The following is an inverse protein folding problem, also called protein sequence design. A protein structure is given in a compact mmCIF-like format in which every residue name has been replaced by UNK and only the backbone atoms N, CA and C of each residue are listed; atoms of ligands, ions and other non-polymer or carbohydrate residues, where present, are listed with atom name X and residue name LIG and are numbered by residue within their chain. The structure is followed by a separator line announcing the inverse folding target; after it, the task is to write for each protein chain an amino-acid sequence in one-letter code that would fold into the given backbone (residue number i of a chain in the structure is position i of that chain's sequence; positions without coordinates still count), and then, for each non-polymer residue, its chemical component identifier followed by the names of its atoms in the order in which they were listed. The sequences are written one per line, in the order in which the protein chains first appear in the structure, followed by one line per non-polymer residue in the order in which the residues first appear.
data_IF_729839411180
#
_entry.id   IF_729839411180
#
_cell.length_a   1.000
_cell.length_b   1.000
_cell.length_c   1.000
_cell.angle_alpha   90.00
_cell.angle_beta   90.00
_cell.angle_gamma   90.00
#
_symmetry.space_group_name_H-M   'P 1'
#
loop_
_entity.id
_entity.type
_entity.pdbx_description
1 polymer ?
#
# COMPACT_ATOMS: atom_id res chain seq x y z
N UNK A 1 14.39 -9.55 4.10
CA UNK A 1 13.88 -10.26 3.51
C UNK A 1 12.86 -11.30 4.21
N UNK A 2 11.61 -10.86 3.31
CA UNK A 2 10.63 -11.58 3.55
C UNK A 2 10.75 -13.14 3.00
N UNK A 3 10.57 -14.32 3.00
CA UNK A 3 10.61 -15.26 1.98
C UNK A 3 9.15 -16.22 2.14
N UNK A 4 9.09 -16.41 3.36
CA UNK A 4 7.39 -16.92 3.32
C UNK A 4 6.40 -16.62 3.88
N UNK A 5 5.29 -17.02 4.26
CA UNK A 5 4.39 -16.47 5.01
C UNK A 5 4.25 -15.73 6.05
N UNK A 6 3.85 -14.75 6.65
CA UNK A 6 3.68 -13.39 7.66
C UNK A 6 2.27 -13.42 7.55
N UNK A 7 1.73 -13.29 9.05
CA UNK A 7 0.87 -12.95 9.44
C UNK A 7 0.44 -12.23 11.22
N UNK A 8 -0.12 -10.98 10.53
CA UNK A 8 0.68 -9.81 11.36
C UNK A 8 -1.64 -9.84 11.89
N UNK A 9 -1.54 -9.66 13.37
CA UNK A 9 -2.84 -9.33 14.17
C UNK A 9 -2.58 -8.33 15.53
N UNK A 10 -3.61 -8.07 15.48
CA UNK A 10 -4.06 -7.30 17.07
C UNK A 10 -2.93 -5.97 17.60
N UNK A 11 -2.33 -5.61 16.72
CA UNK A 11 -1.50 -4.48 16.60
C UNK A 11 -0.25 -4.84 16.75
N UNK A 12 -0.05 -5.73 15.92
CA UNK A 12 1.82 -6.30 15.54
C UNK A 12 2.17 -5.74 14.32
N UNK A 13 3.67 -5.59 14.53
CA UNK A 13 4.44 -5.27 13.04
C UNK A 13 5.49 -6.06 12.96
N UNK A 14 4.97 -6.62 11.78
CA UNK A 14 5.77 -7.36 10.75
C UNK A 14 7.49 -7.39 10.39
N UNK A 15 7.86 -6.48 9.91
CA UNK A 15 8.58 -6.03 9.54
C UNK A 15 8.78 -4.59 10.30
N UNK A 16 10.19 -3.74 10.74
CA UNK A 16 9.63 -2.53 10.69
C UNK A 16 11.46 -2.05 10.82
N UNK A 17 11.61 -1.19 10.25
CA UNK A 17 13.57 -0.50 10.04
C UNK A 17 13.51 0.65 10.23
N UNK A 18 13.76 1.20 10.86
CA UNK A 18 14.27 2.61 11.18
C UNK A 18 15.59 3.46 10.60
N UNK A 19 15.27 4.28 9.96
CA UNK A 19 16.69 4.68 9.53
C UNK A 19 16.32 4.57 7.84
N UNK A 20 17.43 6.48 7.42
CA UNK A 20 17.43 6.19 6.07
C UNK A 20 17.70 4.81 5.06
N UNK A 21 17.76 5.32 3.57
CA UNK A 21 18.11 4.21 2.62
C UNK A 21 17.86 2.73 2.98
N UNK A 22 16.72 2.83 3.25
CA UNK A 22 16.05 1.28 3.76
C UNK A 22 15.69 0.49 3.41
N UNK A 23 16.03 -1.24 2.89
CA UNK A 23 15.08 -1.78 2.15
C UNK A 23 14.44 -2.89 2.07
N UNK A 24 13.12 -3.40 2.14
CA UNK A 24 12.45 -4.35 2.28
C UNK A 24 12.04 -4.87 1.24
N UNK A 25 12.34 -6.30 1.32
CA UNK A 25 12.20 -7.13 0.13
C UNK A 25 11.34 -8.48 0.80
N UNK A 26 9.55 -8.38 0.01
CA UNK A 26 8.74 -9.07 0.45
C UNK A 26 8.33 -10.05 -0.99
N UNK A 27 9.22 -11.65 -0.52
CA UNK A 27 9.36 -11.95 -1.50
C UNK A 27 7.82 -13.47 -1.35
N UNK A 28 7.60 -13.60 0.08
CA UNK A 28 6.65 -14.19 0.83
C UNK A 28 5.20 -13.44 1.11
N UNK A 29 4.25 -14.12 0.71
CA UNK A 29 2.63 -13.79 1.26
C UNK A 29 2.84 -13.16 2.94
N UNK A 30 2.02 -11.79 2.83
CA UNK A 30 1.84 -10.88 3.83
C UNK A 30 0.40 -10.91 4.34
N UNK A 31 -0.08 -11.12 5.42
CA UNK A 31 -1.50 -10.78 5.78
C UNK A 31 -1.40 -10.16 6.66
N UNK A 32 -2.14 -8.82 6.94
CA UNK A 32 -2.36 -7.99 8.30
C UNK A 32 -3.96 -7.75 8.39
N UNK A 33 -4.42 -8.11 9.56
CA UNK A 33 -5.39 -8.68 9.96
C UNK A 33 -5.72 -7.32 10.98
N UNK A 34 -6.16 -6.69 11.40
CA UNK A 34 -6.66 -6.04 12.29
C UNK A 34 -6.31 -4.68 12.94
N UNK A 35 -6.99 -3.56 13.60
CA UNK A 35 -6.50 -2.78 13.60
C UNK A 35 -4.70 -2.14 14.71
N UNK A 36 -4.36 -1.27 14.00
CA UNK A 36 -2.93 -0.99 14.29
C UNK A 36 -1.92 -2.06 13.85
N UNK A 37 -2.36 -2.78 13.16
CA UNK A 37 -1.13 -3.78 12.61
C UNK A 37 -0.42 -3.59 11.27
N UNK A 38 0.33 -3.53 11.33
CA UNK A 38 1.67 -3.26 10.43
C UNK A 38 2.30 -4.22 9.29
N UNK A 39 2.26 -4.39 8.51
CA UNK A 39 3.05 -5.33 7.36
C UNK A 39 4.19 -5.55 7.54
N UNK A 40 4.62 -4.42 6.76
CA UNK A 40 6.24 -3.52 6.96
C UNK A 40 6.02 -2.02 7.25
N UNK A 41 6.76 -1.67 7.84
CA UNK A 41 7.32 -0.34 8.52
C UNK A 41 8.74 0.19 8.18
N UNK A 42 8.60 0.96 7.74
CA UNK A 42 9.81 1.83 7.67
C UNK A 42 10.00 3.37 7.75
N UNK A 43 10.98 4.12 8.77
CA UNK A 43 10.87 5.18 9.27
C UNK A 43 12.28 6.05 9.04
N UNK A 44 12.29 6.62 7.64
CA UNK A 44 13.24 7.25 7.41
C UNK A 44 13.26 7.52 6.42
N UNK A 45 13.81 8.31 5.31
CA UNK A 45 14.07 8.89 4.20
C UNK A 45 14.77 8.19 3.22
N UNK A 46 14.48 8.14 1.29
CA UNK A 46 14.69 7.48 0.94
C UNK A 46 14.44 5.67 0.92
N UNK A 47 13.47 5.09 1.57
CA UNK A 47 13.11 3.92 2.66
C UNK A 47 12.54 3.32 1.17
N UNK A 48 12.68 2.16 0.52
CA UNK A 48 12.46 0.78 -0.52
C UNK A 48 11.07 0.00 -0.16
N UNK A 49 10.38 -0.62 -0.56
CA UNK A 49 9.77 -1.58 -0.35
C UNK A 49 9.43 -2.31 -1.59
N UNK A 50 10.17 -3.55 -1.72
CA UNK A 50 9.42 -4.34 -3.13
C UNK A 50 8.79 -5.63 -2.16
N UNK A 51 7.47 -5.82 -3.17
CA UNK A 51 6.53 -6.54 -2.54
C UNK A 51 6.23 -7.70 -3.88
N UNK A 52 6.93 -8.43 -3.76
CA UNK A 52 6.58 -9.60 -5.07
C UNK A 52 5.73 -10.66 -4.55
N UNK A 53 5.48 -10.84 -3.37
CA UNK A 53 4.32 -11.83 -2.77
C UNK A 53 3.14 -11.44 -2.77
N UNK A 54 2.09 -11.71 -2.16
CA UNK A 54 0.61 -10.86 -1.83
C UNK A 54 0.63 -10.62 -1.23
N UNK A 55 0.05 -9.35 -1.16
CA UNK A 55 -0.41 -8.64 0.46
C UNK A 55 -1.79 -8.05 0.56
N UNK A 56 -2.59 -9.28 1.72
CA UNK A 56 -3.84 -9.07 2.54
C UNK A 56 -3.91 -8.25 3.56
N UNK A 57 -4.82 -7.20 3.49
CA UNK A 57 -4.69 -6.44 4.45
C UNK A 57 -6.36 -6.13 4.52
N UNK A 58 -6.67 -6.48 5.87
CA UNK A 58 -8.19 -6.33 6.93
C UNK A 58 -8.46 -5.85 8.46
N UNK A 59 -9.22 -5.25 8.71
CA UNK A 59 -9.41 -5.43 9.84
C UNK A 59 -9.09 -3.92 10.37
N UNK A 60 -8.54 -3.06 9.42
CA UNK A 60 -8.22 -1.53 9.81
C UNK A 60 -5.99 -1.70 9.74
N UNK A 61 -6.01 -2.58 9.34
CA UNK A 61 -4.55 -2.40 9.22
C UNK A 61 -3.92 -1.63 8.10
N UNK A 62 -2.61 -1.24 8.00
CA UNK A 62 -1.45 -1.27 6.95
C UNK A 62 -0.81 -2.14 6.81
N UNK A 63 -0.59 -2.49 5.19
CA UNK A 63 0.06 -3.30 4.38
C UNK A 63 1.35 -3.39 4.58
N UNK A 64 1.83 -1.90 4.13
CA UNK A 64 2.85 -1.15 3.92
C UNK A 64 3.17 0.36 4.43
N UNK A 65 3.48 0.83 5.57
CA UNK A 65 3.60 2.14 6.06
C UNK A 65 5.28 2.70 6.02
N UNK A 66 4.83 3.75 5.32
CA UNK A 66 6.54 4.45 5.34
C UNK A 66 6.30 5.86 5.53
N UNK A 67 7.16 6.21 6.69
CA UNK A 67 7.04 7.81 6.86
C UNK A 67 9.04 8.19 6.86
N UNK A 68 8.56 9.19 5.54
CA UNK A 68 9.72 9.79 5.26
C UNK A 68 10.17 10.28 3.65
N UNK A 69 10.89 10.79 3.29
CA UNK A 69 10.73 11.52 1.93
C UNK A 69 11.34 10.59 1.26
N UNK A 70 11.05 10.73 -0.24
CA UNK A 70 11.30 10.05 -1.29
C UNK A 70 10.87 8.49 -1.11
N UNK A 71 10.37 8.05 -0.44
CA UNK A 71 10.33 6.84 -0.26
C UNK A 71 9.62 5.92 -2.14
N UNK A 72 10.03 4.79 -2.22
CA UNK A 72 9.45 3.84 -3.12
C UNK A 72 9.03 2.59 -2.58
N UNK A 73 7.56 2.77 -3.48
CA UNK A 73 7.27 0.74 -3.12
C UNK A 73 6.63 0.32 -4.48
N UNK A 74 7.30 -0.77 -5.01
CA UNK A 74 6.96 -1.35 -6.06
C UNK A 74 6.48 -2.38 -5.55
N UNK A 75 4.81 -2.66 -5.84
CA UNK A 75 4.36 -3.65 -5.70
C UNK A 75 3.98 -4.57 -6.81
N UNK A 76 4.17 -5.86 -7.33
CA UNK A 76 4.00 -6.77 -8.71
C UNK A 76 3.26 -7.85 -7.72
N UNK A 77 3.54 -8.61 -6.50
CA UNK A 77 2.06 -9.17 -6.19
C UNK A 77 0.90 -8.51 -6.36
N UNK A 78 0.03 -9.91 -6.11
CA UNK A 78 -1.70 -9.35 -5.72
C UNK A 78 -2.06 -8.94 -4.34
N UNK A 79 -2.60 -7.36 -4.38
CA UNK A 79 -2.86 -6.51 -3.10
C UNK A 79 -4.32 -6.63 -3.17
N UNK A 80 -4.93 -7.35 -1.84
CA UNK A 80 -6.11 -7.13 -1.19
C UNK A 80 -6.73 -6.09 -0.57
N UNK A 81 -7.34 -5.46 -0.20
CA UNK A 81 -7.56 -4.50 1.17
C UNK A 81 -8.89 -4.74 1.34
N UNK A 82 -9.30 -5.13 2.47
CA UNK A 82 -10.74 -4.71 3.04
C UNK A 82 -11.20 -4.36 4.44
N UNK A 83 -12.18 -4.19 4.24
CA UNK A 83 -12.65 -3.03 5.39
C UNK A 83 -12.31 -1.68 5.75
N UNK A 84 -13.05 -0.91 6.24
CA UNK A 84 -12.72 0.87 6.52
C UNK A 84 -11.64 0.88 7.58
N UNK A 85 -10.88 1.92 7.45
CA UNK A 85 -9.16 2.00 7.77
C UNK A 85 -8.63 1.29 7.29
N UNK A 86 -8.72 -0.35 6.84
CA UNK A 86 -7.49 -1.02 5.95
C UNK A 86 -6.76 -0.19 4.08
N UNK A 87 -5.77 -0.25 4.66
CA UNK A 87 -4.80 0.81 3.71
C UNK A 87 -3.57 -0.44 2.96
N UNK A 88 -3.58 -0.47 1.64
CA UNK A 88 -2.77 -1.62 1.56
C UNK A 88 -1.18 -0.93 1.40
N UNK A 89 -1.00 0.65 1.04
CA UNK A 89 0.18 1.16 0.65
C UNK A 89 0.09 2.39 1.45
N UNK A 90 0.27 3.14 2.29
CA UNK A 90 0.41 4.48 3.06
C UNK A 90 2.09 4.92 2.87
N UNK A 91 1.91 6.04 2.33
CA UNK A 91 3.29 6.63 2.63
C UNK A 91 2.82 8.20 3.29
N UNK A 92 3.68 8.79 4.12
CA UNK A 92 3.69 10.31 4.90
C UNK A 92 5.41 10.53 4.58
N UNK A 93 5.08 11.55 3.22
CA UNK A 93 6.40 12.15 2.88
C UNK A 93 6.11 12.50 1.39
N UNK A 94 7.09 13.90 1.22
CA UNK A 94 6.99 14.11 -0.29
C UNK A 94 7.94 13.49 -1.27
N UNK A 95 7.82 13.39 -2.85
CA UNK A 95 8.30 12.63 -3.31
C UNK A 95 8.31 11.29 -3.59
N UNK A 96 6.97 10.48 -2.90
CA UNK A 96 6.74 9.40 -2.87
C UNK A 96 6.65 8.93 -4.16
N UNK A 97 6.69 7.58 -4.51
CA UNK A 97 6.56 6.94 -5.60
C UNK A 97 5.69 5.59 -5.32
N UNK A 98 4.83 4.82 -5.70
CA UNK A 98 4.15 4.04 -6.22
C UNK A 98 4.38 3.29 -7.02
N UNK A 99 5.17 2.25 -7.80
CA UNK A 99 4.39 1.70 -8.82
C UNK A 99 3.69 -0.08 -8.51
N UNK A 100 2.69 0.39 -8.88
CA UNK A 100 1.47 -0.87 -8.35
C UNK A 100 1.39 -1.62 -9.82
N UNK A 101 2.19 -2.09 -10.33
CA UNK A 101 2.20 -3.57 -11.77
C UNK A 101 1.18 -4.77 -11.19
N UNK A 102 0.95 -4.90 -9.79
CA UNK A 102 0.15 -6.70 -9.46
C UNK A 102 -1.10 -6.19 -10.15
N UNK A 103 -2.05 -7.27 -9.69
CA UNK A 103 -3.71 -7.30 -9.27
C UNK A 103 -4.02 -6.54 -7.85
N UNK A 104 -4.75 -5.56 -8.05
CA UNK A 104 -5.10 -4.89 -6.72
C UNK A 104 -6.86 -4.83 -6.53
N UNK A 105 -6.88 -5.16 -5.36
CA UNK A 105 -8.32 -5.47 -5.21
C UNK A 105 -8.80 -5.03 -3.82
N UNK A 106 -9.74 -3.89 -3.90
CA UNK A 106 -9.88 -2.98 -2.92
C UNK A 106 -11.65 -2.86 -2.58
N UNK A 107 -12.37 -3.67 -1.43
CA UNK A 107 -13.57 -3.48 -1.09
C UNK A 107 -13.59 -3.27 0.03
N UNK A 108 -15.20 -2.80 0.31
CA UNK A 108 -15.86 -2.57 1.91
C UNK A 108 -15.47 -1.24 2.59
N UNK A 109 -15.03 -0.22 1.69
CA UNK A 109 -14.64 0.64 2.14
C UNK A 109 -12.96 1.15 2.30
N UNK A 110 -11.85 0.11 2.05
CA UNK A 110 -10.33 -0.11 2.28
C UNK A 110 -10.17 1.33 1.30
N UNK A 111 -8.85 1.47 1.33
CA UNK A 111 -7.91 2.27 0.51
C UNK A 111 -6.45 1.52 -0.45
N UNK A 112 -6.44 1.25 -1.32
CA UNK A 112 -5.64 0.67 -1.92
C UNK A 112 -4.03 1.45 -1.70
N UNK A 113 -4.30 2.44 -2.15
CA UNK A 113 -3.03 3.30 -1.62
C UNK A 113 -3.14 4.93 -1.75
N UNK A 114 -2.43 5.24 -0.62
CA UNK A 114 -2.52 6.33 0.32
C UNK A 114 -1.49 7.11 0.17
N UNK A 115 -1.29 8.27 -0.40
CA UNK A 115 0.38 8.77 -0.55
C UNK A 115 -0.03 10.55 0.46
N UNK A 116 0.30 11.20 1.91
CA UNK A 116 0.33 12.40 2.18
C UNK A 116 1.60 12.82 1.79
N UNK A 117 1.77 13.56 0.66
CA UNK A 117 3.21 14.52 0.87
C UNK A 117 2.79 15.19 -0.38
N UNK A 118 4.23 16.13 -0.97
CA UNK A 118 3.83 16.76 -2.02
C UNK A 118 4.89 15.92 -3.43
N UNK A 119 4.52 16.20 -4.72
CA UNK A 119 4.93 15.68 -5.45
C UNK A 119 5.31 14.22 -5.78
N UNK A 120 4.43 13.81 -5.43
CA UNK A 120 4.16 12.09 -5.25
C UNK A 120 3.51 11.64 -6.48
N UNK A 121 3.85 10.48 -6.93
CA UNK A 121 3.55 10.15 -8.00
C UNK A 121 3.15 8.36 -7.87
N UNK A 122 1.97 8.15 -8.13
CA UNK A 122 1.56 6.69 -8.49
C UNK A 122 1.37 6.02 -9.70
N UNK A 123 1.77 4.82 -9.96
CA UNK A 123 1.80 4.61 -11.03
C UNK A 123 1.11 3.43 -11.41
N UNK A 124 0.12 2.95 -11.66
CA UNK A 124 -0.94 1.83 -11.54
C UNK A 124 -0.95 1.38 -12.95
N UNK A 125 -0.09 0.35 -13.44
CA UNK A 125 0.38 -0.22 -14.58
C UNK A 125 -0.91 -1.93 -14.46
N UNK A 126 -1.03 -2.71 -13.22
CA UNK A 126 -1.45 -3.63 -12.63
C UNK A 126 -3.25 -3.28 -12.69
N UNK A 127 -4.05 -4.25 -13.20
CA UNK A 127 -5.35 -4.38 -13.27
C UNK A 127 -6.17 -3.67 -11.46
N UNK A 128 -6.74 -2.95 -11.49
CA UNK A 128 -6.89 -2.20 -10.14
C UNK A 128 -9.04 -2.37 -10.13
N UNK A 129 -9.36 -2.76 -9.08
CA UNK A 129 -10.82 -3.58 -9.02
C UNK A 129 -10.80 -2.57 -7.64
N UNK A 130 -11.91 -1.60 -7.38
CA UNK A 130 -12.55 -0.96 -6.60
C UNK A 130 -13.84 -0.64 -6.33
N UNK A 131 -14.54 -1.90 -5.77
CA UNK A 131 -15.74 -2.12 -5.30
C UNK A 131 -16.17 -1.95 -3.98
N UNK A 132 -17.72 -1.42 -3.86
CA UNK A 132 -18.26 -1.03 -2.49
C UNK A 132 -17.90 0.34 -2.34
N UNK A 133 -18.67 0.84 -1.14
CA UNK A 133 -18.74 2.19 -1.11
C UNK A 133 -18.13 2.72 0.00
N UNK A 134 -17.35 3.73 -0.34
CA UNK A 134 -16.37 4.11 0.59
C UNK A 134 -15.11 3.51 0.12
N UNK A 135 -14.70 3.10 -0.78
CA UNK A 135 -13.64 2.20 -1.51
C UNK A 135 -13.11 3.16 -1.72
N UNK A 136 -11.51 3.18 -1.96
CA UNK A 136 -10.68 4.29 -3.00
C UNK A 136 -9.10 3.49 -3.31
N UNK A 137 -9.41 3.23 -4.82
CA UNK A 137 -7.92 2.62 -5.06
C UNK A 137 -6.36 3.76 -5.08
N UNK A 138 -6.69 4.95 -5.39
CA UNK A 138 -5.76 5.50 -4.89
C UNK A 138 -5.97 6.98 -4.60
N UNK A 139 -5.11 7.66 -3.73
CA UNK A 139 -5.60 8.78 -2.89
C UNK A 139 -4.18 9.46 -3.05
N UNK A 140 -4.16 10.65 -3.44
CA UNK A 140 -2.73 11.73 -2.94
C UNK A 140 -3.05 12.98 -2.38
N UNK A 141 -2.96 13.00 -1.27
CA UNK A 141 -2.68 14.42 -0.32
C UNK A 141 -1.91 14.67 -0.18
N UNK A 142 -1.97 15.97 -1.10
CA UNK A 142 -0.42 16.84 -1.02
C UNK A 142 -0.73 17.84 -2.84
N UNK A 143 0.39 18.83 -3.18
CA UNK A 143 0.27 19.55 -4.17
C UNK A 143 1.11 18.54 -4.94
N UNK A 144 0.55 18.81 -6.41
CA UNK A 144 1.53 18.27 -7.27
C UNK A 144 1.35 16.68 -7.25
N UNK A 145 0.65 16.06 -6.86
CA UNK A 145 0.33 14.67 -7.14
C UNK A 145 0.12 14.09 -8.26
N UNK A 146 0.35 13.20 -9.33
CA UNK A 146 0.11 12.39 -9.86
C UNK A 146 0.06 10.97 -9.99
N UNK A 147 -1.06 10.62 -10.52
CA UNK A 147 -1.97 9.45 -10.09
C UNK A 147 -2.19 9.29 -12.24
N UNK A 148 -1.23 7.78 -12.86
CA UNK A 148 -1.07 7.98 -14.03
C UNK A 148 -1.19 6.09 -13.87
N UNK A 149 -2.42 5.72 -14.91
CA UNK A 149 -3.61 4.53 -14.57
C UNK A 149 -3.63 4.06 -16.05
N UNK A 150 -2.64 2.98 -16.16
CA UNK A 150 -2.00 2.89 -17.33
C UNK A 150 -2.52 0.85 -17.47
N UNK A 151 -3.13 0.56 -16.30
CA UNK A 151 -3.81 -1.29 -16.64
C UNK A 151 -5.44 -0.73 -16.23
N UNK A 152 -6.14 -1.85 -16.35
CA UNK A 152 -7.73 -1.59 -16.15
C UNK A 152 -7.83 -1.24 -14.81
N UNK A 153 -8.91 -0.17 -14.71
CA UNK A 153 -9.81 0.24 -13.38
C UNK A 153 -11.54 -0.39 -13.98
N UNK A 154 -11.39 -1.19 -13.07
CA UNK A 154 -13.16 -1.72 -12.43
C UNK A 154 -13.59 -0.32 -11.54
N UNK A 155 -14.24 0.01 -11.21
CA UNK A 155 -14.67 0.96 -10.41
C UNK A 155 -16.28 0.47 -10.15
N UNK A 156 -16.89 0.15 -9.03
CA UNK A 156 -17.93 -0.41 -9.09
C UNK A 156 -18.92 0.02 -7.22
N UNK A 157 -19.76 -0.53 -6.91
CA UNK A 157 -20.59 0.08 -5.72
C UNK A 157 -20.35 1.26 -4.90
N UNK A 158 -19.90 2.63 -5.58
CA UNK A 158 -19.65 3.86 -5.13
C UNK A 158 -18.41 3.76 -4.53
N UNK A 159 -17.15 2.96 -5.03
CA UNK A 159 -16.05 3.21 -5.38
C UNK A 159 -15.17 4.07 -5.92
N UNK A 160 -14.49 4.77 -5.47
CA UNK A 160 -13.50 5.54 -6.70
C UNK A 160 -12.07 5.38 -6.83
N UNK A 161 -11.81 5.41 -8.16
CA UNK A 161 -10.92 4.67 -9.06
C UNK A 161 -8.98 5.79 -8.36
#
# INVERSE_FOLDING_TARGET
NNEGESTITNGGTGTQINGDDATANNNGKTIVDGKDSTGTEINGNNGKVIQDGDLDVSGGGHGIDITGDSATVDNKGTMTVTDPESIGIQIDGDKAVVNNEGESTITNGGTGTQINGDDATANNTGKTTVDGKDSTGTEINGNNGNVIQDGDLDVSGGGHG
#
